data_IF_172819683272
#
_entry.id   IF_172819683272
#
_cell.length_a   1.000
_cell.length_b   1.000
_cell.length_c   1.000
_cell.angle_alpha   90.00
_cell.angle_beta   90.00
_cell.angle_gamma   90.00
#
_symmetry.space_group_name_H-M   'P 1'
#
loop_
_entity.id
_entity.type
_entity.pdbx_description
1 polymer ?
#
# COMPACT_ATOMS: atom_id res chain seq x y z
N UNK A 1 -3.27 -3.04 32.69
CA UNK A 1 -1.87 -2.67 32.18
C UNK A 1 -1.57 -3.52 30.83
N UNK A 2 -2.48 -3.40 29.62
CA UNK A 2 -1.76 -4.21 28.93
C UNK A 2 -0.57 -3.86 28.48
N UNK A 3 0.52 -4.32 27.91
CA UNK A 3 1.84 -4.30 27.35
C UNK A 3 1.04 -4.09 25.98
N UNK A 4 1.27 -2.73 25.28
CA UNK A 4 0.83 -2.20 24.25
C UNK A 4 2.85 -2.99 23.80
N UNK A 5 2.83 -4.14 23.35
CA UNK A 5 4.30 -4.39 23.02
C UNK A 5 4.21 -4.07 21.65
N UNK A 6 4.45 -2.83 21.28
CA UNK A 6 4.18 -2.60 19.98
C UNK A 6 4.95 -3.45 19.09
N UNK A 7 4.59 -3.81 18.03
CA UNK A 7 5.51 -4.89 16.86
C UNK A 7 6.67 -4.26 16.23
N UNK A 8 7.71 -5.27 16.11
CA UNK A 8 9.01 -4.44 16.27
C UNK A 8 9.09 -4.27 14.82
N UNK A 9 8.23 -4.51 14.31
CA UNK A 9 8.44 -3.91 12.89
C UNK A 9 7.83 -2.44 12.96
N UNK A 10 6.94 -2.23 13.51
CA UNK A 10 6.68 -0.37 13.80
C UNK A 10 7.66 0.22 14.08
N UNK A 11 8.62 0.08 14.73
CA UNK A 11 9.99 0.64 14.76
C UNK A 11 9.65 1.02 16.57
N UNK A 12 11.06 1.75 16.91
CA UNK A 12 10.95 2.37 17.59
C UNK A 12 11.04 4.25 17.80
N UNK A 13 11.09 4.65 18.94
CA UNK A 13 11.23 6.22 18.78
C UNK A 13 12.74 6.36 18.07
N UNK A 14 13.43 6.29 18.45
CA UNK A 14 14.70 6.27 17.86
C UNK A 14 14.68 6.08 16.33
N UNK A 15 14.42 4.74 16.44
CA UNK A 15 14.31 4.27 14.71
C UNK A 15 13.39 4.98 13.69
N UNK A 16 12.61 5.83 14.57
CA UNK A 16 11.60 7.12 13.53
C UNK A 16 12.44 8.06 13.67
N UNK A 17 13.25 8.44 14.21
CA UNK A 17 13.74 10.07 14.91
C UNK A 17 15.49 9.63 13.78
N UNK A 18 15.84 8.84 13.34
CA UNK A 18 16.39 8.45 12.18
C UNK A 18 16.77 8.32 11.20
N UNK A 19 15.39 7.35 10.87
CA UNK A 19 14.89 7.67 9.37
C UNK A 19 14.78 8.93 8.81
N UNK A 20 14.38 9.72 9.98
CA UNK A 20 13.71 11.04 9.64
C UNK A 20 14.95 11.93 9.16
N UNK A 21 15.57 12.10 10.38
CA UNK A 21 17.28 12.85 9.91
C UNK A 21 17.71 12.42 8.83
N UNK A 22 18.05 10.74 8.48
CA UNK A 22 18.48 10.46 7.28
C UNK A 22 17.41 10.79 5.90
N UNK A 23 16.71 10.54 6.15
CA UNK A 23 15.58 11.11 4.77
C UNK A 23 15.81 12.40 4.40
N UNK A 24 15.76 13.64 5.48
CA UNK A 24 15.77 14.52 5.37
C UNK A 24 17.26 14.74 4.00
N UNK A 25 17.90 14.34 4.17
CA UNK A 25 19.43 14.47 3.58
C UNK A 25 19.17 13.49 2.05
N UNK A 26 18.62 12.80 2.31
CA UNK A 26 18.09 11.94 0.77
C UNK A 26 17.41 13.07 0.30
N UNK A 27 15.81 13.71 0.52
CA UNK A 27 14.94 14.42 -0.23
C UNK A 27 16.15 15.70 -0.52
N UNK A 28 16.91 16.48 0.29
CA UNK A 28 17.79 17.68 -0.09
C UNK A 28 18.70 17.24 -1.31
N UNK A 29 19.04 15.48 -1.31
CA UNK A 29 19.79 15.68 -2.74
C UNK A 29 18.14 15.18 -4.09
N UNK A 30 17.00 14.16 -3.95
CA UNK A 30 16.79 14.36 -4.89
C UNK A 30 15.71 15.33 -5.29
N UNK A 31 15.10 16.53 -3.88
CA UNK A 31 14.78 17.74 -5.34
C UNK A 31 15.86 18.74 -6.02
N UNK A 32 16.88 18.06 -6.08
CA UNK A 32 17.91 19.02 -6.82
C UNK A 32 17.75 18.17 -8.70
N UNK A 33 17.18 17.06 -8.68
CA UNK A 33 17.26 15.96 -9.43
C UNK A 33 16.40 16.69 -11.17
N UNK A 34 16.57 17.22 -12.54
CA UNK A 34 15.62 17.74 -12.61
C UNK A 34 14.11 17.06 -13.35
N UNK A 35 14.64 15.68 -12.93
CA UNK A 35 13.32 14.57 -13.34
C UNK A 35 12.49 14.89 -12.51
N UNK A 36 12.63 14.95 -11.06
CA UNK A 36 11.90 15.21 -9.91
C UNK A 36 11.40 16.65 -9.84
N UNK A 37 12.00 17.58 -10.11
CA UNK A 37 11.23 18.72 -10.19
C UNK A 37 10.44 19.09 -11.29
N UNK A 38 10.48 18.33 -12.81
CA UNK A 38 9.54 18.62 -14.03
C UNK A 38 8.41 17.34 -13.21
N UNK A 39 8.19 16.52 -12.54
CA UNK A 39 7.88 15.75 -11.84
C UNK A 39 6.68 16.11 -11.18
N UNK A 40 7.45 17.26 -10.37
CA UNK A 40 7.11 17.93 -9.01
C UNK A 40 5.81 19.43 -9.69
N UNK A 41 5.31 19.38 -10.45
CA UNK A 41 4.24 19.98 -11.80
C UNK A 41 3.31 20.16 -10.63
N UNK A 42 2.81 21.54 -9.52
CA UNK A 42 1.94 21.92 -8.87
C UNK A 42 0.92 21.44 -9.39
N UNK A 43 -0.37 20.79 -8.95
CA UNK A 43 -1.19 20.25 -9.02
C UNK A 43 -2.63 19.74 -8.56
N UNK A 44 -3.80 20.02 -8.25
CA UNK A 44 -4.59 19.85 -7.72
C UNK A 44 -5.46 18.88 -8.53
N UNK A 45 -5.04 17.63 -7.29
CA UNK A 45 -5.66 15.93 -7.85
C UNK A 45 -6.34 15.80 -6.52
N UNK A 46 -7.59 14.74 -6.96
CA UNK A 46 -8.25 14.80 -5.81
C UNK A 46 -8.05 13.55 -5.01
N UNK A 47 -8.00 13.89 -3.98
CA UNK A 47 -7.44 12.83 -2.84
C UNK A 47 -7.32 11.84 -2.58
N UNK A 48 -8.50 11.86 -2.73
CA UNK A 48 -9.28 10.63 -2.60
C UNK A 48 -10.97 9.93 -3.53
N UNK A 49 -10.27 9.76 -5.06
CA UNK A 49 -11.02 10.01 -6.61
C UNK A 49 -11.80 7.93 -6.16
N UNK A 50 -12.48 7.99 -5.62
CA UNK A 50 -12.84 6.67 -5.86
C UNK A 50 -14.80 6.65 -6.55
N UNK A 51 -15.18 5.54 -6.40
CA UNK A 51 -16.53 5.43 -7.38
C UNK A 51 -17.43 6.20 -6.56
N UNK A 52 -17.59 5.83 -5.41
CA UNK A 52 -18.79 6.81 -4.03
C UNK A 52 -18.42 8.19 -4.46
N UNK A 53 -17.48 8.48 -5.08
CA UNK A 53 -17.57 9.75 -4.51
C UNK A 53 -17.56 10.94 -6.00
N UNK A 54 -17.85 9.99 -7.34
CA UNK A 54 -18.23 10.17 -8.62
C UNK A 54 -19.99 10.02 -8.86
N UNK A 55 -20.71 11.15 -9.21
CA UNK A 55 -22.16 10.90 -9.71
C UNK A 55 -22.03 10.95 -11.35
N UNK A 56 -23.04 10.50 -11.83
CA UNK A 56 -23.38 9.75 -13.10
C UNK A 56 -24.77 10.25 -13.38
N UNK A 57 -25.00 10.46 -14.65
CA UNK A 57 -26.17 10.64 -14.57
C UNK A 57 -27.52 9.81 -14.71
N UNK A 58 -28.37 9.52 -14.28
CA UNK A 58 -29.66 8.48 -14.10
C UNK A 58 -29.69 8.18 -15.80
N UNK A 59 -29.82 8.70 -16.60
CA UNK A 59 -30.47 8.96 -17.49
C UNK A 59 -29.25 8.26 -19.04
N UNK A 60 -27.94 8.60 -18.62
CA UNK A 60 -26.53 8.09 -19.43
C UNK A 60 -25.77 8.15 -18.34
N UNK A 61 -25.12 6.63 -17.72
CA UNK A 61 -24.06 6.63 -16.87
C UNK A 61 -22.82 6.82 -17.43
N UNK A 62 -22.30 7.36 -18.66
CA UNK A 62 -21.24 7.88 -19.11
C UNK A 62 -20.93 9.22 -18.87
N UNK A 63 -22.34 10.24 -18.43
CA UNK A 63 -22.46 11.79 -18.24
C UNK A 63 -21.68 11.77 -16.21
N UNK A 64 -20.22 12.34 -16.19
CA UNK A 64 -20.44 12.88 -14.83
C UNK A 64 -20.88 13.96 -14.86
N UNK A 65 -22.05 13.91 -14.06
CA UNK A 65 -23.04 14.87 -13.36
C UNK A 65 -22.08 15.98 -12.46
N UNK A 66 -21.55 15.47 -11.09
CA UNK A 66 -20.79 15.87 -10.65
C UNK A 66 -19.31 14.87 -9.36
N UNK A 67 -18.13 15.27 -8.96
CA UNK A 67 -17.37 15.07 -8.05
C UNK A 67 -17.46 15.47 -6.88
N UNK A 68 -17.57 15.13 -5.74
CA UNK A 68 -17.65 15.67 -4.12
C UNK A 68 -16.60 14.94 -3.53
N UNK A 69 -16.28 15.58 -1.84
CA UNK A 69 -15.21 15.18 -1.39
C UNK A 69 -14.29 15.59 -1.52
N UNK A 70 -13.71 16.83 -2.01
CA UNK A 70 -13.11 18.05 -2.26
C UNK A 70 -12.19 17.95 -0.66
N UNK A 71 -12.76 18.34 0.45
CA UNK A 71 -12.33 18.86 1.26
C UNK A 71 -10.68 18.72 1.82
N UNK A 72 -10.06 17.72 0.78
CA UNK A 72 -8.50 16.83 1.36
C UNK A 72 -7.84 17.33 0.45
N UNK A 73 -8.60 17.82 -0.23
CA UNK A 73 -7.54 18.30 -1.79
C UNK A 73 -6.58 19.61 -1.31
N UNK A 74 -5.44 19.41 -1.89
CA UNK A 74 -4.57 20.58 -1.73
C UNK A 74 -3.79 20.86 -2.99
N UNK A 75 -2.93 21.66 -3.53
CA UNK A 75 -2.23 22.00 -4.52
C UNK A 75 -0.94 20.99 -4.48
N UNK A 76 -0.52 20.12 -4.82
CA UNK A 76 0.82 19.11 -4.11
C UNK A 76 1.46 18.83 -5.65
N UNK A 77 2.56 18.41 -5.42
CA UNK A 77 3.38 18.27 -6.34
C UNK A 77 2.99 16.90 -7.20
N UNK A 78 2.73 16.84 -8.62
CA UNK A 78 1.67 15.83 -9.54
C UNK A 78 2.09 14.60 -9.08
N UNK A 79 3.53 13.83 -8.56
CA UNK A 79 3.79 12.36 -8.11
C UNK A 79 2.81 11.59 -7.29
N UNK A 80 2.08 13.16 -5.94
CA UNK A 80 1.52 12.71 -4.72
C UNK A 80 0.50 11.90 -4.82
N UNK A 81 -0.16 11.99 -6.18
CA UNK A 81 -1.81 11.04 -6.05
C UNK A 81 -1.89 10.50 -7.34
N UNK A 82 -1.06 11.03 -8.24
CA UNK A 82 -1.42 10.68 -9.92
C UNK A 82 -1.13 9.30 -10.16
N UNK A 83 0.09 8.57 -9.46
CA UNK A 83 0.09 7.05 -9.22
C UNK A 83 -0.41 6.07 -8.36
N UNK A 84 -1.42 6.77 -7.86
CA UNK A 84 -2.59 5.73 -7.29
C UNK A 84 -3.97 5.55 -8.46
N UNK A 85 -4.35 4.14 -8.62
CA UNK A 85 -4.77 4.19 -9.72
C UNK A 85 -6.38 4.18 -8.86
N UNK A 86 -7.39 4.79 -9.20
CA UNK A 86 -8.66 4.71 -8.49
C UNK A 86 -9.30 3.32 -8.53
N UNK A 87 -10.36 3.12 -7.66
CA UNK A 87 -10.91 1.67 -7.54
C UNK A 87 -11.69 0.95 -8.91
N UNK A 88 -12.28 2.12 -9.60
CA UNK A 88 -12.81 1.99 -10.96
C UNK A 88 -11.98 1.61 -11.99
N UNK A 89 -10.92 1.92 -12.01
CA UNK A 89 -9.35 1.48 -12.89
C UNK A 89 -8.71 0.11 -12.50
N UNK A 90 -9.04 -0.53 -10.92
CA UNK A 90 -7.88 -0.83 -10.26
C UNK A 90 -8.53 -2.32 -10.74
N UNK A 91 -7.58 -2.89 -11.31
CA UNK A 91 -7.44 -4.71 -11.48
C UNK A 91 -7.99 -5.21 -10.53
N UNK A 92 -8.77 -6.62 -10.71
CA UNK A 92 -9.04 -7.32 -9.75
C UNK A 92 -7.66 -7.96 -8.97
N UNK A 93 -8.32 -8.33 -7.67
CA UNK A 93 -7.09 -9.17 -6.75
C UNK A 93 -6.84 -10.21 -6.95
N UNK A 94 -5.65 -10.58 -7.12
CA UNK A 94 -4.64 -12.25 -7.48
C UNK A 94 -6.08 -12.98 -6.93
N UNK A 95 -6.65 -12.99 -5.95
CA UNK A 95 -7.60 -13.79 -5.62
C UNK A 95 -9.17 -14.01 -6.31
N UNK A 96 -9.05 -12.86 -7.03
CA UNK A 96 -10.47 -12.62 -7.89
C UNK A 96 -10.10 -13.54 -9.43
N UNK A 97 -8.83 -13.30 -9.61
CA UNK A 97 -8.27 -13.76 -10.71
C UNK A 97 -7.80 -15.40 -10.63
N UNK A 98 -7.81 -15.83 -9.58
CA UNK A 98 -7.63 -17.45 -9.57
C UNK A 98 -9.07 -18.08 -9.67
N UNK A 99 -9.81 -17.40 -9.03
CA UNK A 99 -11.40 -17.65 -9.69
C UNK A 99 -12.10 -17.76 -10.94
N UNK A 100 -11.12 -17.45 -12.06
CA UNK A 100 -11.61 -17.14 -12.81
C UNK A 100 -10.40 -17.98 -14.19
N UNK A 101 -10.89 -18.95 -14.10
CA UNK A 101 -10.17 -20.42 -14.95
C UNK A 101 -10.87 -20.05 -16.39
N UNK A 102 -10.92 -21.30 -17.11
CA UNK A 102 -11.34 -21.71 -18.32
C UNK A 102 -12.67 -21.92 -18.53
N UNK A 103 -13.17 -22.65 -16.91
CA UNK A 103 -14.55 -23.13 -17.14
C UNK A 103 -15.21 -21.68 -16.42
N UNK A 104 -14.69 -21.02 -15.69
CA UNK A 104 -15.75 -19.83 -15.51
C UNK A 104 -16.89 -19.15 -16.15
N UNK A 105 -17.83 -18.49 -15.98
CA UNK A 105 -19.39 -18.03 -16.75
C UNK A 105 -18.42 -17.17 -17.20
N UNK A 106 -18.91 -16.87 -18.61
CA UNK A 106 -18.63 -15.85 -19.67
C UNK A 106 -18.79 -14.49 -19.07
N UNK A 107 -19.95 -13.95 -17.91
CA UNK A 107 -20.32 -13.02 -17.86
C UNK A 107 -18.44 -12.74 -16.84
N UNK A 108 -18.24 -13.75 -15.95
CA UNK A 108 -17.06 -13.62 -15.19
C UNK A 108 -15.80 -12.97 -15.97
N UNK A 109 -15.47 -13.82 -17.04
CA UNK A 109 -14.61 -13.60 -18.36
C UNK A 109 -14.71 -12.11 -18.53
N UNK A 110 -15.80 -11.78 -19.14
CA UNK A 110 -16.51 -9.74 -19.67
C UNK A 110 -15.77 -8.96 -18.62
N UNK A 111 -16.59 -9.16 -17.34
CA UNK A 111 -15.99 -8.07 -16.41
C UNK A 111 -15.06 -7.88 -16.24
N UNK A 112 -13.43 -9.57 -15.94
CA UNK A 112 -12.32 -9.45 -16.18
C UNK A 112 -11.83 -8.30 -17.19
N UNK A 113 -12.36 -8.93 -18.65
CA UNK A 113 -11.79 -8.35 -19.24
C UNK A 113 -11.87 -6.79 -19.89
N UNK A 114 -13.45 -6.36 -19.55
CA UNK A 114 -13.87 -4.84 -18.67
C UNK A 114 -12.84 -4.09 -18.40
N UNK A 115 -12.57 -4.78 -17.04
CA UNK A 115 -11.67 -4.07 -15.61
C UNK A 115 -10.31 -3.92 -16.61
N UNK A 116 -9.70 -5.00 -17.32
CA UNK A 116 -8.63 -4.68 -18.02
C UNK A 116 -8.49 -3.57 -18.96
N UNK A 117 -9.90 -3.53 -19.56
CA UNK A 117 -9.51 -2.55 -20.39
C UNK A 117 -9.58 -0.86 -19.86
N UNK A 118 -10.33 -1.34 -18.83
CA UNK A 118 -10.67 0.34 -17.84
C UNK A 118 -9.42 0.95 -17.47
N UNK A 119 -8.34 -0.36 -16.81
CA UNK A 119 -7.27 -0.13 -16.39
C UNK A 119 -6.04 0.83 -17.50
N UNK A 120 -6.16 -0.19 -18.42
CA UNK A 120 -5.42 0.31 -19.55
C UNK A 120 -6.08 2.03 -20.36
N UNK A 121 -7.25 1.72 -20.19
CA UNK A 121 -7.58 3.02 -20.91
C UNK A 121 -7.18 4.17 -20.14
N UNK A 122 -7.45 4.12 -18.53
CA UNK A 122 -6.96 5.27 -17.76
C UNK A 122 -5.49 5.58 -17.44
N UNK A 123 -4.53 4.58 -17.79
CA UNK A 123 -3.27 4.61 -17.81
C UNK A 123 -2.72 5.12 -18.86
N UNK A 124 -3.58 5.09 -20.44
CA UNK A 124 -3.24 5.58 -21.70
C UNK A 124 -3.75 7.39 -21.42
N UNK A 125 -4.98 7.18 -20.61
CA UNK A 125 -5.05 8.55 -20.93
C UNK A 125 -5.06 9.42 -19.91
N UNK A 126 -4.53 9.25 -18.62
CA UNK A 126 -3.51 9.80 -17.78
C UNK A 126 -2.13 10.28 -18.24
N UNK A 127 -1.26 9.40 -18.89
CA UNK A 127 0.18 9.52 -19.59
C UNK A 127 -0.02 10.55 -20.84
N UNK A 128 -1.41 9.92 -21.29
CA UNK A 128 -1.47 11.04 -22.74
C UNK A 128 -2.10 11.95 -22.58
N UNK A 129 -3.38 12.34 -22.42
CA UNK A 129 -4.12 13.75 -22.40
C UNK A 129 -3.96 14.62 -20.92
N UNK A 130 -3.49 14.23 -20.18
CA UNK A 130 -3.16 15.38 -18.91
C UNK A 130 -1.45 15.35 -18.57
N UNK A 131 -0.90 16.22 -19.43
CA UNK A 131 0.11 16.72 -19.81
C UNK A 131 0.74 16.88 -18.27
N UNK A 132 0.46 17.85 -16.97
CA UNK A 132 0.64 17.81 -16.11
C UNK A 132 1.23 16.80 -14.89
N UNK A 133 0.40 15.82 -15.40
CA UNK A 133 1.12 14.53 -14.65
C UNK A 133 1.51 13.03 -15.64
N UNK A 134 1.76 13.63 -16.67
CA UNK A 134 2.74 12.62 -17.32
C UNK A 134 4.16 12.58 -17.16
N UNK A 135 4.72 13.28 -16.27
CA UNK A 135 6.15 13.64 -16.39
C UNK A 135 6.19 12.45 -14.73
N UNK A 136 4.94 12.52 -13.78
CA UNK A 136 4.77 11.86 -12.61
C UNK A 136 4.64 10.39 -12.56
N UNK A 137 3.67 10.27 -13.86
CA UNK A 137 3.45 9.02 -13.99
C UNK A 137 4.92 7.90 -14.83
N UNK A 138 5.73 8.95 -15.24
CA UNK A 138 6.61 8.16 -16.20
C UNK A 138 7.97 8.70 -15.13
N UNK A 139 7.67 8.99 -13.94
CA UNK A 139 9.38 9.03 -13.05
C UNK A 139 9.21 7.61 -12.38
N UNK A 140 10.66 7.25 -12.10
CA UNK A 140 10.79 6.28 -11.68
C UNK A 140 10.43 6.17 -9.72
N UNK A 141 9.75 4.63 -9.35
CA UNK A 141 8.72 5.06 -7.78
C UNK A 141 9.97 5.11 -6.60
N UNK A 142 11.00 5.05 -7.35
CA UNK A 142 12.46 4.90 -6.33
C UNK A 142 12.50 6.50 -6.09
N UNK A 143 12.21 6.96 -6.88
CA UNK A 143 12.52 8.48 -6.94
C UNK A 143 11.59 9.64 -6.25
N UNK A 144 10.93 9.09 -6.08
CA UNK A 144 9.30 10.04 -5.70
C UNK A 144 9.00 9.22 -4.08
N UNK A 145 8.64 7.84 -4.05
CA UNK A 145 8.22 6.93 -2.74
C UNK A 145 9.01 7.96 -1.53
N UNK A 146 10.41 8.43 -1.71
CA UNK A 146 10.81 8.81 0.01
C UNK A 146 9.95 10.26 0.44
N UNK A 147 9.13 11.08 -0.80
CA UNK A 147 8.79 11.92 -0.57
C UNK A 147 7.45 11.74 0.10
N UNK A 148 6.73 10.35 -0.18
CA UNK A 148 5.41 9.88 -0.50
C UNK A 148 5.24 9.17 1.34
N UNK A 149 6.61 8.48 1.89
CA UNK A 149 6.81 7.56 3.51
C UNK A 149 7.32 8.18 3.85
N UNK A 150 8.33 9.37 4.05
CA UNK A 150 8.90 9.71 5.33
C UNK A 150 7.89 10.67 6.02
N UNK A 151 6.83 10.90 6.06
CA UNK A 151 6.07 11.43 7.12
C UNK A 151 4.85 10.65 7.65
N UNK A 152 4.84 9.11 7.17
CA UNK A 152 4.01 8.11 7.36
C UNK A 152 4.75 6.91 8.46
N UNK A 153 5.92 7.19 8.77
CA UNK A 153 6.89 6.14 9.17
C UNK A 153 5.87 6.07 10.88
N UNK A 154 5.61 6.43 11.21
CA UNK A 154 4.84 6.17 12.54
C UNK A 154 2.94 5.43 12.49
N UNK A 155 2.59 5.73 11.68
CA UNK A 155 1.18 5.28 10.74
C UNK A 155 1.73 4.03 10.03
N UNK A 156 2.25 3.75 8.73
CA UNK A 156 2.99 3.02 8.65
C UNK A 156 3.58 1.62 8.88
N UNK A 157 4.76 2.16 9.53
CA UNK A 157 5.93 1.60 10.16
C UNK A 157 7.27 1.85 9.83
N UNK A 158 7.75 1.86 10.51
CA UNK A 158 9.58 2.09 10.68
C UNK A 158 10.39 1.43 9.15
N UNK A 159 9.48 0.24 9.55
CA UNK A 159 10.43 -0.42 8.21
C UNK A 159 10.00 -0.36 6.51
N UNK A 160 8.58 0.37 6.76
CA UNK A 160 7.92 0.19 5.40
C UNK A 160 9.09 1.61 3.91
N UNK A 161 9.05 2.67 5.33
CA UNK A 161 9.81 3.75 4.93
C UNK A 161 11.61 3.56 4.40
N UNK A 162 11.69 2.30 5.57
CA UNK A 162 13.26 1.91 5.64
C UNK A 162 13.74 1.09 4.12
N UNK A 163 12.57 0.10 4.01
CA UNK A 163 12.62 -0.36 2.61
C UNK A 163 12.18 0.22 1.25
N UNK A 164 12.29 1.66 1.38
CA UNK A 164 12.14 2.67 0.03
C UNK A 164 13.44 3.06 0.28
N UNK A 165 13.78 3.75 1.33
CA UNK A 165 15.48 4.14 1.27
C UNK A 165 16.21 2.83 0.96
N UNK A 166 15.98 1.39 1.32
CA UNK A 166 17.02 -0.03 0.72
C UNK A 166 16.64 -0.04 -0.61
N UNK A 167 15.37 -0.05 -1.13
CA UNK A 167 15.12 -0.14 -2.92
C UNK A 167 15.98 1.64 -3.61
N UNK A 168 15.97 2.77 -3.32
CA UNK A 168 16.81 3.61 -3.48
C UNK A 168 17.91 3.67 -3.30
N UNK A 169 18.13 3.20 -2.50
CA UNK A 169 19.96 2.91 -2.46
C UNK A 169 20.45 1.48 -2.89
N UNK A 170 20.17 0.86 -3.27
CA UNK A 170 20.44 -0.30 -3.89
C UNK A 170 20.26 -0.18 -5.51
N UNK A 171 19.54 1.27 -6.11
CA UNK A 171 18.82 1.21 -7.34
C UNK A 171 19.81 2.38 -7.60
N UNK A 172 20.55 3.02 -6.71
CA UNK A 172 20.81 4.75 -6.87
C UNK A 172 21.72 4.39 -8.17
N UNK A 173 22.49 3.64 -8.85
CA UNK A 173 23.48 3.83 -9.96
C UNK A 173 22.68 3.58 -11.26
N UNK A 174 21.93 2.72 -11.35
CA UNK A 174 20.76 2.36 -12.53
C UNK A 174 19.73 3.60 -12.41
N UNK A 175 19.16 4.21 -11.19
CA UNK A 175 18.65 5.26 -11.55
C UNK A 175 19.53 6.61 -12.11
N UNK A 176 20.53 6.63 -12.75
CA UNK A 176 21.69 7.20 -12.87
C UNK A 176 21.80 7.85 -12.41
N UNK A 177 21.75 8.44 -10.64
CA UNK A 177 22.41 9.36 -9.73
C UNK A 177 23.59 9.43 -9.90
N UNK A 178 24.01 10.58 -9.50
CA UNK A 178 25.82 10.54 -8.96
C UNK A 178 26.09 10.55 -7.74
N UNK A 179 27.60 9.95 -7.49
CA UNK A 179 27.79 9.91 -6.16
C UNK A 179 27.18 8.59 -5.56
N UNK A 180 27.09 8.36 -4.36
CA UNK A 180 26.22 7.48 -3.69
C UNK A 180 25.32 8.20 -3.13
N UNK A 181 24.22 7.48 -2.45
CA UNK A 181 23.07 7.72 -1.83
C UNK A 181 23.81 7.80 -0.17
N UNK A 182 22.97 8.29 0.46
CA UNK A 182 23.55 9.23 2.19
C UNK A 182 22.99 7.80 2.89
N UNK A 183 22.00 7.27 2.55
CA UNK A 183 21.56 5.98 3.16
C UNK A 183 22.23 4.34 2.63
N UNK A 184 23.19 3.85 3.18
CA UNK A 184 24.05 2.63 3.14
C UNK A 184 23.72 1.79 4.28
N UNK A 185 23.16 0.91 4.37
CA UNK A 185 22.81 0.25 5.35
C UNK A 185 24.17 -0.68 5.28
N UNK A 186 24.72 -0.93 6.81
CA UNK A 186 25.47 -2.07 6.81
C UNK A 186 25.10 -3.54 6.69
N UNK A 187 25.43 -4.70 6.82
CA UNK A 187 25.09 -6.04 6.32
C UNK A 187 23.85 -6.47 7.53
N UNK A 188 24.37 -6.16 8.91
CA UNK A 188 23.26 -6.42 9.78
C UNK A 188 22.16 -5.78 9.93
N UNK A 189 22.26 -4.27 9.92
CA UNK A 189 21.57 -3.59 9.41
C UNK A 189 20.52 -4.13 8.36
N UNK A 190 20.88 -4.54 7.06
CA UNK A 190 20.07 -5.64 6.10
C UNK A 190 19.09 -6.41 6.43
N UNK A 191 20.29 -7.47 7.13
CA UNK A 191 19.85 -8.67 7.64
C UNK A 191 18.37 -8.75 8.65
N UNK A 192 18.55 -7.30 9.74
CA UNK A 192 17.68 -7.13 10.70
C UNK A 192 16.64 -6.86 10.03
N UNK A 193 16.73 -5.92 8.83
CA UNK A 193 15.55 -5.25 8.23
C UNK A 193 14.96 -6.37 7.35
N UNK A 194 15.52 -7.37 6.75
CA UNK A 194 14.70 -8.30 6.15
C UNK A 194 13.84 -9.32 6.81
N UNK A 195 13.82 -9.53 8.37
CA UNK A 195 13.01 -10.23 8.90
C UNK A 195 12.27 -9.41 9.54
N UNK A 196 12.48 -8.50 9.88
CA UNK A 196 11.18 -7.38 10.10
C UNK A 196 9.99 -7.10 8.59
N UNK A 197 10.77 -6.42 7.59
CA UNK A 197 9.78 -6.94 6.49
C UNK A 197 9.25 -8.12 6.25
N UNK A 198 9.36 -9.03 6.32
CA UNK A 198 9.18 -10.41 6.18
C UNK A 198 7.80 -10.60 7.11
N UNK A 199 8.04 -10.08 8.47
CA UNK A 199 7.05 -10.02 9.63
C UNK A 199 5.94 -9.00 9.04
N UNK A 200 6.73 -8.29 8.75
CA UNK A 200 5.76 -6.75 8.51
C UNK A 200 4.46 -6.98 7.20
N UNK A 201 5.33 -7.81 6.03
CA UNK A 201 4.34 -8.29 4.72
C UNK A 201 3.00 -9.10 5.55
N UNK A 202 3.49 -10.22 6.14
CA UNK A 202 2.83 -11.19 6.70
C UNK A 202 1.57 -10.63 7.35
N UNK A 203 1.93 -9.21 8.39
CA UNK A 203 0.91 -9.15 8.99
C UNK A 203 0.26 -8.50 7.68
N UNK A 204 0.39 -7.76 6.78
CA UNK A 204 -0.23 -7.15 5.87
C UNK A 204 -1.11 -8.14 4.88
N UNK A 205 -0.40 -8.99 4.67
CA UNK A 205 -1.23 -10.31 4.13
C UNK A 205 -2.43 -10.75 5.15
N UNK A 206 -2.23 -10.85 6.50
CA UNK A 206 -3.20 -11.28 7.51
C UNK A 206 -4.34 -10.55 7.35
N UNK A 207 -4.07 -9.24 7.68
CA UNK A 207 -4.97 -7.62 8.31
C UNK A 207 -5.81 -8.10 6.47
N UNK A 208 -5.52 -8.33 4.49
CA UNK A 208 -6.41 -8.79 3.51
C UNK A 208 -6.83 -9.54 3.83
N UNK A 209 -6.29 -10.94 4.22
CA UNK A 209 -7.56 -11.91 4.28
C UNK A 209 -8.86 -11.50 5.32
N UNK A 210 -8.43 -10.97 6.32
CA UNK A 210 -9.27 -10.63 7.17
C UNK A 210 -10.40 -9.97 6.62
N UNK A 211 -10.05 -9.10 5.96
CA UNK A 211 -10.83 -8.12 5.60
C UNK A 211 -12.03 -9.00 4.28
N UNK A 212 -11.08 -9.59 3.68
CA UNK A 212 -11.67 -10.26 2.52
C UNK A 212 -12.74 -11.39 3.19
N UNK A 213 -12.55 -11.96 4.43
CA UNK A 213 -12.78 -12.92 4.96
C UNK A 213 -14.09 -12.74 5.87
N UNK A 214 -14.57 -11.47 6.39
CA UNK A 214 -15.44 -11.24 7.58
C UNK A 214 -16.00 -10.20 7.02
N UNK A 215 -15.99 -9.34 5.79
CA UNK A 215 -16.45 -8.70 5.01
C UNK A 215 -16.37 -7.37 5.60
N UNK A 216 -15.18 -6.81 6.13
CA UNK A 216 -14.84 -5.54 6.84
C UNK A 216 -14.01 -4.50 6.46
N UNK A 217 -13.93 -3.38 7.07
CA UNK A 217 -12.75 -2.72 6.41
C UNK A 217 -11.23 -2.88 7.02
N UNK A 218 -10.52 -1.75 6.30
CA UNK A 218 -9.37 -2.13 6.80
C UNK A 218 -8.76 -1.76 8.20
N UNK A 219 -9.72 -1.18 8.92
CA UNK A 219 -9.72 -1.16 10.59
C UNK A 219 -10.75 -2.27 11.29
N UNK A 220 -11.14 -3.04 10.66
CA UNK A 220 -11.98 -3.62 11.26
C UNK A 220 -13.61 -3.55 12.06
N UNK A 221 -13.97 -2.38 11.09
CA UNK A 221 -15.70 -1.79 11.68
C UNK A 221 -16.32 -2.98 10.65
N UNK A 222 -17.28 -2.69 11.91
CA UNK A 222 -18.60 -3.92 11.09
C UNK A 222 -19.97 -2.64 11.70
N UNK A 223 -21.11 -3.28 11.51
CA UNK A 223 -22.11 -2.50 11.99
C UNK A 223 -22.66 -3.63 13.28
N UNK A 224 -23.51 -2.45 14.11
CA UNK A 224 -23.79 -3.48 15.43
C UNK A 224 -24.82 -4.49 15.38
N UNK A 225 -25.41 -4.44 14.09
CA UNK A 225 -26.34 -5.53 13.89
C UNK A 225 -25.29 -6.99 13.48
N UNK A 226 -24.49 -6.99 13.29
CA UNK A 226 -23.60 -8.10 12.61
C UNK A 226 -22.41 -8.08 13.65
N UNK A 227 -22.10 -7.73 14.99
CA UNK A 227 -21.31 -7.66 15.96
C UNK A 227 -20.87 -8.91 16.58
N UNK A 228 -22.46 -9.74 17.14
CA UNK A 228 -21.72 -11.03 17.32
C UNK A 228 -21.27 -12.23 16.55
N UNK A 229 -22.06 -11.85 15.47
CA UNK A 229 -21.61 -12.91 14.12
C UNK A 229 -19.70 -12.53 13.96
N UNK A 230 -19.64 -11.08 13.59
CA UNK A 230 -18.16 -11.08 13.47
C UNK A 230 -17.40 -11.46 14.56
N UNK A 231 -17.46 -11.09 15.66
CA UNK A 231 -16.41 -11.71 16.92
C UNK A 231 -16.12 -13.39 16.82
N UNK A 232 -17.81 -13.93 16.32
CA UNK A 232 -17.54 -15.62 16.18
C UNK A 232 -16.55 -15.82 15.17
N UNK A 233 -16.78 -15.63 13.91
CA UNK A 233 -15.80 -15.52 12.84
C UNK A 233 -14.77 -15.17 13.38
N UNK A 234 -14.17 -13.63 13.39
CA UNK A 234 -13.31 -13.17 13.89
C UNK A 234 -12.50 -14.56 15.21
N UNK A 235 -13.03 -14.65 15.87
CA UNK A 235 -12.62 -16.41 16.55
C UNK A 235 -12.04 -17.54 15.88
N UNK A 236 -12.90 -18.47 15.01
CA UNK A 236 -12.83 -18.51 14.09
C UNK A 236 -11.31 -18.67 13.11
N UNK A 237 -11.47 -17.36 12.86
CA UNK A 237 -10.14 -17.01 11.72
C UNK A 237 -8.92 -16.80 12.50
N UNK A 238 -9.22 -16.49 13.81
CA UNK A 238 -7.47 -16.56 14.66
C UNK A 238 -7.11 -17.64 14.89
N UNK A 239 -8.26 -18.59 15.42
CA UNK A 239 -8.18 -20.73 15.68
C UNK A 239 -7.28 -21.29 14.11
N UNK A 240 -7.77 -20.70 13.25
CA UNK A 240 -7.29 -21.55 11.61
C UNK A 240 -5.73 -20.44 11.24
N UNK A 241 -5.53 -19.21 11.87
CA UNK A 241 -4.26 -18.70 11.58
C UNK A 241 -3.42 -19.52 12.38
N UNK A 242 -3.96 -19.74 13.64
CA UNK A 242 -2.98 -20.44 15.14
C UNK A 242 -2.61 -22.02 14.42
N UNK A 243 -3.85 -22.58 14.01
CA UNK A 243 -3.62 -23.94 13.50
C UNK A 243 -2.29 -23.90 12.12
N UNK A 244 -2.58 -22.84 11.04
CA UNK A 244 -1.88 -22.86 9.86
C UNK A 244 -0.45 -22.74 10.94
N UNK A 245 0.02 -21.66 11.74
CA UNK A 245 1.46 -21.93 11.99
C UNK A 245 1.78 -23.34 12.69
N UNK A 246 0.75 -23.83 13.59
CA UNK A 246 1.23 -25.35 13.91
C UNK A 246 1.76 -26.01 13.06
N UNK A 247 1.07 -25.89 11.66
CA UNK A 247 1.41 -27.09 10.55
C UNK A 247 2.60 -26.55 9.97
N UNK A 248 2.81 -25.47 10.29
CA UNK A 248 4.10 -24.92 9.43
C UNK A 248 5.93 -24.71 10.49
N UNK A 249 4.91 -24.51 11.44
CA UNK A 249 6.33 -25.17 12.57
C UNK A 249 6.95 -26.39 12.69
N UNK A 250 5.65 -27.16 12.71
CA UNK A 250 5.79 -28.88 12.63
C UNK A 250 6.33 -29.52 11.63
N UNK A 251 6.62 -28.40 10.40
CA UNK A 251 7.39 -28.61 9.29
C UNK A 251 8.80 -28.26 9.08
N UNK A 252 9.49 -27.37 10.11
CA UNK A 252 10.27 -26.53 10.52
C UNK A 252 10.83 -25.37 9.55
N UNK A 253 9.17 -24.44 9.55
CA UNK A 253 9.58 -23.16 8.69
C UNK A 253 9.71 -21.68 10.24
N UNK A 254 10.15 -20.74 10.12
CA UNK A 254 10.25 -19.63 10.89
C UNK A 254 8.85 -19.03 11.83
N UNK A 255 7.55 -19.29 11.12
CA UNK A 255 6.55 -19.05 11.48
C UNK A 255 6.07 -20.11 12.77
N UNK A 256 6.84 -20.00 14.04
CA UNK A 256 6.25 -20.48 15.72
C UNK A 256 4.59 -20.05 16.02
N UNK A 257 3.97 -20.99 16.35
CA UNK A 257 2.35 -20.31 17.35
C UNK A 257 2.44 -18.84 17.80
N UNK A 258 3.71 -18.94 18.94
CA UNK A 258 4.33 -17.71 19.50
C UNK A 258 4.56 -16.15 18.61
N UNK A 259 5.46 -16.95 17.80
CA UNK A 259 5.25 -15.57 16.56
C UNK A 259 3.88 -15.28 15.92
N UNK A 260 2.92 -16.37 15.77
CA UNK A 260 1.81 -16.06 14.85
C UNK A 260 0.37 -15.32 15.84
N UNK A 261 0.71 -15.76 17.49
CA UNK A 261 0.34 -14.88 18.48
C UNK A 261 0.52 -13.56 18.49
N UNK A 262 1.85 -13.28 18.34
CA UNK A 262 2.05 -12.12 18.28
C UNK A 262 1.85 -11.18 16.81
N UNK A 263 1.69 -11.10 15.93
CA UNK A 263 1.64 -11.33 14.93
C UNK A 263 0.30 -10.56 14.52
N UNK A 264 -0.55 -11.01 15.06
CA UNK A 264 -2.07 -11.36 15.16
C UNK A 264 -2.70 -9.56 15.22
N UNK A 265 -3.29 -8.81 14.18
CA UNK A 265 -3.39 -7.45 14.04
C UNK A 265 -4.48 -6.95 15.54
N UNK A 266 -5.19 -7.68 15.71
CA UNK A 266 -6.11 -7.25 17.13
C UNK A 266 -6.23 -7.83 18.34
N UNK A 267 -6.78 -6.97 19.05
CA UNK A 267 -7.08 -7.40 20.44
C UNK A 267 -7.47 -8.51 20.95
N UNK A 268 -8.69 -8.47 19.86
CA UNK A 268 -9.93 -9.62 20.42
C UNK A 268 -8.79 -10.93 19.98
N UNK A 269 -9.21 -12.12 20.27
CA UNK A 269 -8.49 -13.46 20.46
C UNK A 269 -10.21 -14.58 20.17
#
# INVERSE_FOLDING_TARGET
MVKDEQLPYQGSIQDHTELLETSQKVLDYLIQDPRIQKAASPALIHADLHKRNIYVSPDDPTVVTGVIDWQSTSVEPAFTYCNETPDFASLPSESQLAEVDESAPDDQKKKLNDAKICHQTYDVCMKGLVPKVRQAMLLDPALFRPFLYCHTTWRDSATTFRQKLMELSTRWSDLGMQGSCSYLPDEQQVAVHVKLYEDFETVQRLKMWLRDSLGTDSDGWVPNDVWEAAKDAHRAAYNEWIETARNVEAKGDELTVEKADRLWPFHSR
#
